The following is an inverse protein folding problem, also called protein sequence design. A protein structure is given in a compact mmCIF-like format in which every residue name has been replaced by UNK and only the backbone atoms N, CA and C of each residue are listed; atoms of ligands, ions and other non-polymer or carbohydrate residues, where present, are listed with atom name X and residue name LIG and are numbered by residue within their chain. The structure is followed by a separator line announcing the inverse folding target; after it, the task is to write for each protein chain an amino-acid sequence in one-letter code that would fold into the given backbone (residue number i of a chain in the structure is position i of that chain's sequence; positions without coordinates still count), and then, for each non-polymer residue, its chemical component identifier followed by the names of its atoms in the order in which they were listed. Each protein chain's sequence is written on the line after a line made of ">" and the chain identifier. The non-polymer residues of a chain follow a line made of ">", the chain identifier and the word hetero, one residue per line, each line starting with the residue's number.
data_IF_429988373089
#
_entry.id   IF_429988373089
#
_cell.length_a   1.000
_cell.length_b   1.000
_cell.length_c   1.000
_cell.angle_alpha   90.00
_cell.angle_beta   90.00
_cell.angle_gamma   90.00
#
_symmetry.space_group_name_H-M   'P 1'
#
loop_
_entity.id
_entity.type
_entity.pdbx_description
1 polymer ?
#
# COMPACT_ATOMS: atom_id res chain seq x y z
N UNK A 1 -14.61 -11.97 -22.67
CA UNK A 1 -13.41 -10.95 -23.35
C UNK A 1 -13.44 -9.66 -22.79
N UNK A 2 -11.86 -10.02 -22.45
CA UNK A 2 -11.75 -8.71 -21.96
C UNK A 2 -12.53 -7.32 -22.16
N UNK A 3 -12.72 -6.64 -20.89
CA UNK A 3 -13.70 -5.41 -21.42
C UNK A 3 -14.81 -5.30 -21.90
N UNK A 4 -15.38 -6.51 -21.82
CA UNK A 4 -17.07 -6.43 -22.13
C UNK A 4 -17.94 -6.12 -21.36
N UNK A 5 -17.65 -5.84 -20.36
CA UNK A 5 -18.26 -4.71 -19.66
C UNK A 5 -18.44 -3.03 -19.18
N UNK A 6 -17.74 -2.67 -20.42
CA UNK A 6 -17.09 -1.07 -20.58
C UNK A 6 -18.49 -0.76 -21.52
N UNK A 7 -19.38 0.10 -21.46
CA UNK A 7 -20.29 0.08 -22.40
C UNK A 7 -19.69 1.82 -23.36
N UNK A 8 -20.30 2.46 -24.07
CA UNK A 8 -19.56 3.19 -25.29
C UNK A 8 -19.57 4.24 -24.91
N UNK A 9 -20.65 4.75 -23.71
CA UNK A 9 -20.28 6.08 -22.97
C UNK A 9 -19.29 6.32 -22.40
N UNK A 10 -18.76 4.94 -21.08
CA UNK A 10 -17.57 5.26 -20.70
C UNK A 10 -16.19 5.35 -21.23
N UNK A 11 -16.29 4.44 -22.74
CA UNK A 11 -15.10 4.46 -23.71
C UNK A 11 -15.12 5.99 -24.07
N UNK A 12 -16.10 6.75 -24.63
CA UNK A 12 -15.86 8.18 -25.21
C UNK A 12 -16.03 9.08 -23.81
N UNK A 13 -16.03 9.29 -22.83
CA UNK A 13 -16.01 9.65 -21.56
C UNK A 13 -13.71 9.40 -20.98
N UNK A 14 -13.75 9.05 -21.66
CA UNK A 14 -12.14 8.43 -21.42
C UNK A 14 -11.49 8.84 -22.80
N UNK A 15 -11.92 8.69 -23.81
CA UNK A 15 -11.46 9.54 -25.29
C UNK A 15 -11.50 11.31 -25.09
N UNK A 16 -12.70 11.52 -24.67
CA UNK A 16 -12.61 12.96 -24.54
C UNK A 16 -11.80 13.52 -23.23
N UNK A 17 -11.55 12.52 -22.16
CA UNK A 17 -10.62 13.17 -21.02
C UNK A 17 -9.30 13.36 -21.75
N UNK A 18 -8.84 12.27 -22.65
CA UNK A 18 -7.68 12.07 -23.33
C UNK A 18 -7.19 13.22 -24.29
N UNK A 19 -8.01 13.57 -25.03
CA UNK A 19 -8.20 14.66 -26.20
C UNK A 19 -8.09 16.01 -24.87
N UNK A 20 -8.81 16.16 -24.16
CA UNK A 20 -8.85 17.47 -23.19
C UNK A 20 -7.31 17.73 -23.12
N UNK A 21 -7.00 16.59 -22.16
CA UNK A 21 -5.76 16.74 -21.58
C UNK A 21 -4.22 16.54 -22.69
N UNK A 22 -4.90 16.76 -23.65
CA UNK A 22 -3.50 16.66 -24.97
C UNK A 22 -2.73 15.52 -25.07
N UNK A 23 -3.28 14.38 -24.57
CA UNK A 23 -2.86 12.92 -24.59
C UNK A 23 -3.27 12.04 -26.02
N UNK A 24 -4.31 12.58 -26.53
CA UNK A 24 -5.00 11.71 -27.86
C UNK A 24 -4.94 13.39 -28.70
N UNK A 25 -4.98 13.38 -29.87
CA UNK A 25 -5.35 14.71 -31.02
C UNK A 25 -6.52 14.07 -31.28
N UNK A 26 -7.19 14.41 -32.43
CA UNK A 26 -8.41 13.92 -32.95
C UNK A 26 -8.79 14.85 -34.29
N UNK A 27 -8.42 13.94 -35.56
CA UNK A 27 -8.52 15.14 -36.44
C UNK A 27 -9.37 14.00 -37.60
N UNK A 28 -10.50 14.56 -38.62
CA UNK A 28 -10.93 14.05 -38.98
C UNK A 28 -11.62 11.87 -38.88
N UNK A 29 -11.65 12.33 -37.74
CA UNK A 29 -12.06 10.84 -37.19
C UNK A 29 -11.60 10.03 -36.54
N UNK A 30 -10.14 10.52 -36.50
CA UNK A 30 -8.58 9.58 -36.70
C UNK A 30 -8.37 10.01 -35.06
N UNK A 31 -7.92 9.02 -34.37
CA UNK A 31 -7.26 9.20 -33.15
C UNK A 31 -5.99 8.98 -33.45
N UNK A 32 -4.87 10.15 -32.62
CA UNK A 32 -3.47 9.75 -33.01
C UNK A 32 -2.48 10.67 -31.43
N UNK A 33 -1.17 10.32 -31.32
CA UNK A 33 -1.07 10.66 -29.76
C UNK A 33 -0.84 12.12 -29.83
N UNK A 34 -1.03 12.81 -29.09
CA UNK A 34 -1.37 14.61 -29.04
C UNK A 34 0.34 14.72 -28.25
N UNK A 35 0.67 16.09 -28.02
CA UNK A 35 1.95 16.55 -27.38
C UNK A 35 2.04 15.87 -26.06
N UNK A 36 1.08 15.77 -25.06
CA UNK A 36 1.06 15.40 -23.82
C UNK A 36 1.27 13.91 -24.01
N UNK A 37 0.80 12.71 -25.13
CA UNK A 37 0.75 11.49 -25.12
C UNK A 37 1.82 11.21 -25.62
N UNK A 38 3.03 11.88 -26.42
CA UNK A 38 4.15 11.46 -27.26
C UNK A 38 5.35 11.74 -26.03
N UNK A 39 5.25 12.34 -24.99
CA UNK A 39 6.14 12.59 -24.14
C UNK A 39 5.66 11.53 -23.23
N UNK A 40 4.83 11.30 -22.37
CA UNK A 40 4.01 9.97 -21.92
C UNK A 40 4.67 8.71 -22.32
N UNK A 41 4.07 8.28 -23.52
CA UNK A 41 3.99 7.35 -23.90
C UNK A 41 5.38 7.06 -25.54
N UNK A 42 6.01 8.48 -26.25
CA UNK A 42 6.31 8.41 -27.18
C UNK A 42 7.92 7.86 -27.36
N UNK A 43 8.28 7.93 -25.97
CA UNK A 43 9.88 6.86 -25.62
C UNK A 43 10.18 5.61 -26.16
N UNK A 44 11.05 5.41 -26.61
CA UNK A 44 11.68 4.34 -26.94
C UNK A 44 10.86 3.05 -28.02
N UNK A 45 10.38 3.96 -28.92
CA UNK A 45 9.03 2.89 -30.23
C UNK A 45 7.61 3.29 -29.49
N UNK A 46 7.27 3.44 -28.54
CA UNK A 46 5.67 3.38 -27.63
C UNK A 46 5.89 2.23 -26.69
N UNK A 47 7.14 2.39 -26.23
CA UNK A 47 7.63 0.35 -25.13
C UNK A 47 6.62 1.03 -24.50
N UNK A 48 6.07 1.97 -23.82
CA UNK A 48 5.27 2.09 -22.39
C UNK A 48 3.95 1.62 -22.79
N UNK A 49 3.39 1.63 -24.16
CA UNK A 49 2.28 1.35 -24.46
C UNK A 49 2.07 -0.50 -24.69
N UNK A 50 3.20 -1.05 -24.98
CA UNK A 50 2.87 -2.31 -25.17
C UNK A 50 4.09 -3.27 -23.66
N UNK A 51 4.54 -2.36 -22.96
CA UNK A 51 4.63 -3.33 -22.18
C UNK A 51 3.44 -3.83 -20.68
N UNK A 52 3.93 -5.20 -20.30
CA UNK A 52 2.67 -5.38 -19.39
C UNK A 52 3.49 -5.18 -18.53
N UNK A 53 5.05 -4.88 -18.24
CA UNK A 53 5.68 -4.74 -16.84
C UNK A 53 5.94 -3.35 -16.93
N UNK A 54 6.06 -2.29 -15.60
CA UNK A 54 6.42 -1.27 -15.86
C UNK A 54 8.05 -1.27 -14.82
N UNK A 55 8.74 -1.36 -15.40
CA UNK A 55 10.35 -1.41 -14.30
C UNK A 55 10.13 -0.26 -13.42
N UNK A 56 10.63 -0.38 -11.99
CA UNK A 56 10.37 0.42 -10.38
C UNK A 56 11.18 1.23 -11.39
N UNK A 57 11.21 3.20 -11.37
CA UNK A 57 11.67 3.71 -11.35
C UNK A 57 13.36 3.67 -10.39
N UNK A 58 14.30 3.74 -11.01
CA UNK A 58 15.57 3.94 -10.18
C UNK A 58 15.88 5.52 -10.38
N UNK A 59 16.64 5.99 -9.05
CA UNK A 59 17.39 6.94 -8.89
C UNK A 59 19.01 6.79 -8.62
N UNK A 60 19.29 7.73 -9.15
CA UNK A 60 20.92 7.54 -9.51
C UNK A 60 21.47 8.63 -7.78
N UNK A 61 22.30 7.81 -6.89
CA UNK A 61 22.84 8.52 -5.96
C UNK A 61 24.31 8.77 -5.99
N UNK A 62 24.33 10.12 -5.75
CA UNK A 62 25.72 11.19 -6.11
C UNK A 62 25.66 11.75 -4.74
N UNK A 63 27.05 11.35 -4.26
CA UNK A 63 28.01 12.13 -3.55
C UNK A 63 28.56 13.10 -3.80
N UNK A 64 28.79 13.94 -3.92
CA UNK A 64 28.78 15.51 -4.96
C UNK A 64 28.73 15.09 -6.32
N UNK A 65 30.35 14.83 -6.85
CA UNK A 65 30.20 14.09 -8.10
C UNK A 65 30.50 12.54 -8.53
N UNK A 66 30.21 12.13 -7.72
CA UNK A 66 30.52 10.43 -7.69
C UNK A 66 29.38 9.66 -7.62
N UNK A 67 29.12 8.83 -8.39
CA UNK A 67 27.51 8.25 -8.38
C UNK A 67 28.06 6.75 -7.45
N UNK A 68 27.39 7.01 -6.25
CA UNK A 68 27.95 5.58 -5.16
C UNK A 68 27.11 4.65 -5.25
N UNK A 69 25.74 4.74 -6.30
CA UNK A 69 24.97 3.51 -6.46
C UNK A 69 23.65 4.35 -6.85
N UNK A 70 22.80 3.20 -7.14
CA UNK A 70 21.08 3.16 -7.31
C UNK A 70 20.43 2.99 -6.28
N UNK A 71 19.54 3.55 -6.05
CA UNK A 71 18.22 3.58 -4.96
C UNK A 71 16.63 2.96 -5.82
N UNK A 72 15.82 2.21 -5.64
CA UNK A 72 14.42 2.87 -6.09
C UNK A 72 13.93 4.08 -5.69
N UNK A 73 12.91 5.10 -6.53
CA UNK A 73 12.48 6.20 -6.30
C UNK A 73 11.55 5.75 -5.59
N UNK A 74 11.18 4.57 -4.97
CA UNK A 74 9.61 4.43 -3.95
C UNK A 74 10.00 5.16 -2.71
N UNK A 75 11.29 4.31 -2.64
CA UNK A 75 12.46 3.70 -0.86
C UNK A 75 12.31 5.12 -0.95
N UNK A 76 12.54 6.05 -1.64
CA UNK A 76 12.91 7.89 -0.89
C UNK A 76 11.71 8.24 -1.02
N UNK A 77 10.91 8.34 -1.87
CA UNK A 77 9.12 8.68 -1.58
C UNK A 77 8.54 8.22 -0.06
N UNK A 78 8.88 7.10 0.04
CA UNK A 78 8.47 6.71 1.66
C UNK A 78 8.70 6.68 2.78
N UNK A 79 9.87 7.74 2.44
CA UNK A 79 10.43 8.55 3.81
C UNK A 79 9.50 9.08 4.69
N UNK A 80 9.40 8.97 5.40
CA UNK A 80 8.24 10.03 6.66
C UNK A 80 9.20 11.44 6.30
N UNK A 81 9.10 12.51 6.46
CA UNK A 81 9.54 13.27 6.59
C UNK A 81 9.64 13.96 7.87
N UNK A 82 8.54 13.43 9.09
CA UNK A 82 8.06 13.72 10.18
C UNK A 82 9.36 13.54 10.87
N UNK A 83 10.36 12.21 10.79
CA UNK A 83 11.20 11.82 11.57
C UNK A 83 12.84 12.45 10.92
N UNK A 84 12.75 13.32 10.26
CA UNK A 84 13.82 13.67 9.61
C UNK A 84 14.85 13.58 8.67
N UNK A 85 15.75 13.61 8.12
CA UNK A 85 16.63 13.33 6.71
C UNK A 85 16.61 11.98 6.64
N UNK A 86 16.60 11.65 5.71
CA UNK A 86 16.74 10.03 5.51
C UNK A 86 18.32 9.43 5.46
N UNK A 87 18.44 8.66 6.20
CA UNK A 87 19.66 8.09 6.52
C UNK A 87 19.38 6.83 5.83
N UNK A 88 20.28 6.20 5.08
CA UNK A 88 20.44 5.07 4.71
C UNK A 88 22.12 4.02 4.18
N UNK A 89 22.32 2.76 4.09
CA UNK A 89 22.89 2.19 3.87
C UNK A 89 23.04 1.57 2.36
N UNK A 90 24.17 2.05 1.69
CA UNK A 90 24.70 2.09 0.43
C UNK A 90 26.08 1.67 0.17
N UNK A 91 26.18 0.62 -0.73
CA UNK A 91 27.89 0.02 -0.99
C UNK A 91 28.36 -0.10 -0.07
N UNK A 92 27.90 -0.45 1.58
CA UNK A 92 28.69 -0.96 2.71
C UNK A 92 28.89 0.60 3.41
N UNK A 93 28.59 1.89 2.81
CA UNK A 93 28.49 3.15 3.81
C UNK A 93 27.09 3.72 4.14
N UNK A 94 26.93 4.73 4.92
CA UNK A 94 25.83 5.11 5.56
C UNK A 94 25.64 6.92 4.83
N UNK A 95 24.63 6.96 4.56
CA UNK A 95 24.68 8.25 3.04
C UNK A 95 23.32 9.18 3.66
N UNK A 96 23.24 9.98 4.11
CA UNK A 96 22.12 11.49 4.41
C UNK A 96 21.98 11.97 2.78
N UNK A 97 20.52 11.71 2.99
CA UNK A 97 19.75 12.67 1.55
C UNK A 97 19.75 14.13 1.78
N UNK A 98 20.15 14.39 1.18
CA UNK A 98 20.54 16.47 1.10
C UNK A 98 18.99 16.88 0.20
N UNK A 99 19.50 16.02 -0.73
CA UNK A 99 17.98 16.33 -1.84
C UNK A 99 18.26 15.72 -3.28
N UNK A 100 16.76 15.52 -3.69
CA UNK A 100 16.31 14.71 -4.46
C UNK A 100 15.72 15.74 -6.14
N UNK A 101 16.58 15.53 -6.87
CA UNK A 101 15.92 16.18 -8.14
C UNK A 101 15.50 14.83 -9.03
N UNK A 102 14.28 15.27 -8.92
CA UNK A 102 13.05 13.95 -9.60
C UNK A 102 13.07 14.15 -11.06
N UNK A 103 13.46 14.94 -11.55
CA UNK A 103 13.00 15.51 -12.81
C UNK A 103 14.40 14.94 -13.49
N UNK A 104 15.96 14.47 -13.09
CA UNK A 104 16.91 14.17 -13.62
C UNK A 104 17.25 12.65 -12.74
N UNK A 105 16.05 12.41 -11.94
CA UNK A 105 16.56 10.90 -11.29
C UNK A 105 17.35 10.76 -10.27
N UNK A 106 18.06 11.85 -9.71
CA UNK A 106 19.11 11.95 -8.86
C UNK A 106 18.80 12.51 -7.63
N UNK A 107 19.29 11.24 -6.53
CA UNK A 107 19.53 11.39 -5.25
C UNK A 107 20.63 12.31 -4.86
N UNK A 108 20.66 13.70 -4.07
CA UNK A 108 22.37 14.01 -3.48
C UNK A 108 22.64 13.52 -2.09
N UNK A 109 23.55 12.98 -2.17
CA UNK A 109 23.74 12.32 -0.39
C UNK A 109 25.11 13.41 0.00
N UNK A 110 25.29 13.12 1.13
CA UNK A 110 26.52 13.05 2.41
C UNK A 110 26.85 12.10 3.20
N UNK A 111 27.74 11.99 3.86
CA UNK A 111 28.57 10.78 4.79
C UNK A 111 26.91 10.87 6.02
N UNK A 112 27.24 9.54 6.59
CA UNK A 112 26.34 9.58 7.72
C UNK A 112 26.67 8.53 8.38
N UNK A 113 26.64 8.66 10.28
CA UNK A 113 27.22 7.80 11.26
C UNK A 113 26.08 6.63 11.02
N UNK A 114 24.72 6.86 10.81
CA UNK A 114 24.36 5.41 10.80
C UNK A 114 22.98 5.73 9.62
N UNK A 115 22.42 4.62 8.79
CA UNK A 115 21.79 4.29 8.15
C UNK A 115 21.33 3.38 8.45
N UNK A 116 19.78 3.69 7.56
CA UNK A 116 18.78 2.27 7.83
C UNK A 116 19.14 1.25 6.31
N UNK A 117 19.08 0.02 6.32
CA UNK A 117 19.35 -0.75 5.09
C UNK A 117 18.50 -0.71 4.58
N UNK A 118 18.40 -0.30 3.59
CA UNK A 118 17.26 -0.41 2.21
C UNK A 118 16.91 -1.69 2.33
N UNK A 119 15.38 -1.86 2.39
CA UNK A 119 14.81 -3.09 2.20
C UNK A 119 14.19 -2.86 0.92
N UNK A 120 14.55 -3.52 0.05
CA UNK A 120 14.48 -3.67 -1.37
C UNK A 120 13.14 -5.22 -1.87
N UNK A 121 12.28 -4.98 -0.08
CA UNK A 121 10.67 -5.48 -0.49
C UNK A 121 9.71 -4.71 -1.93
N UNK A 122 9.47 -5.44 -2.35
CA UNK A 122 8.60 -4.29 -3.26
C UNK A 122 7.72 -4.01 -2.57
N UNK A 123 6.69 -2.91 -3.31
CA UNK A 123 5.85 -2.64 -2.36
C UNK A 123 5.07 -3.64 -1.31
N UNK A 124 4.73 -3.35 0.09
CA UNK A 124 4.12 -4.29 0.38
C UNK A 124 3.19 -4.94 -0.04
N UNK A 125 2.80 -5.78 -0.26
CA UNK A 125 1.73 -6.23 -1.20
C UNK A 125 0.53 -6.36 -0.40
N UNK A 126 -0.40 -5.48 -1.09
CA UNK A 126 -1.33 -5.67 -0.11
C UNK A 126 -2.33 -6.67 -0.43
N UNK A 127 -2.19 -7.76 0.88
CA UNK A 127 -2.39 -9.29 0.83
C UNK A 127 -4.31 -8.78 0.60
N UNK A 128 -4.43 -10.27 0.19
CA UNK A 128 -6.09 -10.15 -0.36
C UNK A 128 -6.47 -10.83 1.54
N UNK A 129 -7.92 -10.71 1.90
CA UNK A 129 -8.86 -11.33 3.05
C UNK A 129 -8.16 -12.43 3.11
N UNK A 130 -8.59 -13.49 1.91
CA UNK A 130 -8.41 -14.74 2.03
C UNK A 130 -7.18 -15.35 2.44
N UNK A 131 -5.67 -14.52 1.71
CA UNK A 131 -4.61 -14.85 1.83
C UNK A 131 -4.46 -15.00 3.38
N UNK A 132 -4.59 -13.68 3.77
CA UNK A 132 -4.71 -13.41 5.64
C UNK A 132 -5.35 -14.26 6.33
N UNK A 133 -6.48 -14.80 6.03
CA UNK A 133 -7.24 -15.50 6.49
C UNK A 133 -6.52 -17.12 6.84
N UNK A 134 -6.12 -17.58 5.59
CA UNK A 134 -5.07 -18.85 5.70
C UNK A 134 -4.36 -18.94 6.53
N UNK A 135 -3.37 -17.39 6.81
CA UNK A 135 -2.35 -17.12 7.26
C UNK A 135 -2.72 -17.47 9.20
N UNK A 136 -3.85 -16.89 9.17
CA UNK A 136 -4.18 -16.90 10.56
C UNK A 136 -4.65 -18.61 10.78
N UNK A 137 -4.87 -19.12 10.22
CA UNK A 137 -5.59 -20.78 10.35
C UNK A 137 -4.36 -21.40 10.94
N UNK A 138 -3.11 -21.25 9.64
CA UNK A 138 -1.67 -22.12 10.24
C UNK A 138 -1.18 -21.00 11.70
N UNK A 139 -1.06 -19.82 11.92
CA UNK A 139 -1.05 -19.33 13.24
C UNK A 139 -1.84 -20.08 14.15
N UNK A 140 -3.25 -20.37 13.71
CA UNK A 140 -3.59 -21.03 14.97
C UNK A 140 -3.63 -22.55 14.93
N UNK A 141 -2.82 -23.44 14.27
CA UNK A 141 -2.39 -24.74 14.38
C UNK A 141 -4.02 -25.63 13.46
N UNK A 142 -4.76 -24.47 12.92
CA UNK A 142 -5.53 -25.83 12.25
C UNK A 142 -5.05 -25.89 10.90
N UNK A 143 -4.13 -25.99 10.71
CA UNK A 143 -3.50 -26.45 8.98
C UNK A 143 -2.17 -27.28 9.75
N UNK A 144 -2.43 -28.71 9.48
CA UNK A 144 -1.43 -29.83 10.01
C UNK A 144 -0.39 -29.11 8.81
N UNK A 145 0.95 -28.82 9.33
CA UNK A 145 2.37 -28.57 8.78
C UNK A 145 2.90 -30.22 8.03
N UNK A 146 3.24 -29.87 6.52
CA UNK A 146 2.81 -30.91 6.12
C UNK A 146 4.03 -31.92 6.24
N UNK A 147 4.42 -33.10 5.75
CA UNK A 147 5.36 -34.33 5.63
C UNK A 147 6.85 -33.56 4.90
N UNK A 148 6.93 -32.11 4.26
CA UNK A 148 7.70 -31.73 3.49
C UNK A 148 8.24 -30.59 4.81
N UNK A 149 8.21 -30.39 5.66
CA UNK A 149 9.08 -29.30 6.86
C UNK A 149 10.25 -30.03 7.00
N UNK A 150 11.35 -29.14 7.07
CA UNK A 150 12.54 -29.72 7.92
C UNK A 150 12.28 -29.53 9.07
N UNK A 151 12.99 -29.97 9.97
CA UNK A 151 12.91 -30.07 11.80
C UNK A 151 13.36 -28.63 11.59
N UNK A 152 14.14 -27.45 11.05
CA UNK A 152 14.41 -26.02 11.52
C UNK A 152 12.90 -25.28 11.27
N UNK A 153 12.63 -25.67 9.58
CA UNK A 153 10.84 -24.98 9.67
C UNK A 153 9.92 -25.42 10.16
N UNK A 154 9.87 -26.46 10.79
CA UNK A 154 9.02 -26.97 11.81
C UNK A 154 8.78 -26.38 12.94
N UNK A 155 9.94 -25.45 13.33
CA UNK A 155 10.91 -25.14 14.82
C UNK A 155 10.10 -23.50 14.78
N UNK A 156 10.49 -23.21 13.64
CA UNK A 156 10.21 -21.62 13.38
C UNK A 156 8.38 -21.68 13.19
N UNK A 157 7.71 -22.40 12.79
CA UNK A 157 6.50 -22.69 12.60
C UNK A 157 5.84 -22.53 13.57
N UNK A 158 6.06 -23.64 14.72
CA UNK A 158 6.14 -23.66 16.51
C UNK A 158 6.41 -22.39 17.15
N UNK A 159 7.34 -21.70 17.30
CA UNK A 159 7.49 -20.48 17.69
C UNK A 159 6.26 -19.19 17.68
N UNK A 160 6.04 -19.58 15.56
CA UNK A 160 5.49 -18.61 15.54
C UNK A 160 4.02 -18.78 16.05
N UNK A 161 3.86 -20.12 16.15
CA UNK A 161 2.14 -20.48 16.46
C UNK A 161 2.14 -20.39 18.10
N UNK A 162 3.24 -20.31 19.36
CA UNK A 162 3.12 -20.13 20.27
C UNK A 162 3.02 -18.77 20.03
N UNK A 163 3.73 -17.78 19.48
CA UNK A 163 3.46 -16.04 19.44
C UNK A 163 2.20 -15.78 19.47
N UNK A 164 1.63 -16.68 18.61
CA UNK A 164 0.06 -15.96 18.08
C UNK A 164 -0.92 -17.10 19.73
N UNK A 165 -0.79 -17.65 20.32
CA UNK A 165 -1.23 -18.07 21.22
C UNK A 165 -2.40 -17.27 22.06
N UNK A 166 -3.33 -17.63 22.17
CA UNK A 166 -4.46 -16.66 23.18
C UNK A 166 -4.64 -15.57 22.06
N UNK A 167 -4.20 -15.03 21.00
CA UNK A 167 -4.66 -13.86 20.16
C UNK A 167 -5.49 -14.25 18.51
N UNK A 168 -5.06 -15.79 18.40
CA UNK A 168 -5.58 -16.12 17.30
C UNK A 168 -6.72 -17.37 17.79
N UNK A 169 -7.75 -18.10 17.39
CA UNK A 169 -8.19 -19.22 17.84
C UNK A 169 -9.54 -18.70 18.56
N UNK A 170 -10.85 -19.67 19.43
CA UNK A 170 -11.13 -19.47 19.95
C UNK A 170 -11.36 -18.69 21.08
N UNK A 171 -12.12 -17.86 21.66
CA UNK A 171 -11.98 -17.25 22.85
C UNK A 171 -10.65 -15.59 23.04
N UNK A 172 -9.75 -15.84 22.30
CA UNK A 172 -8.52 -14.95 21.69
C UNK A 172 -8.59 -13.64 22.05
N UNK A 173 -7.96 -12.98 22.41
CA UNK A 173 -7.65 -11.52 22.73
C UNK A 173 -7.34 -10.95 21.19
N UNK A 174 -7.80 -10.53 20.21
CA UNK A 174 -7.80 -10.12 19.27
C UNK A 174 -6.45 -8.99 19.18
N UNK A 175 -7.23 -7.73 20.33
CA UNK A 175 -6.42 -6.87 20.82
C UNK A 175 -5.30 -6.79 21.85
N UNK A 176 -4.30 -6.45 21.71
CA UNK A 176 -2.71 -6.36 23.01
C UNK A 176 -2.18 -5.16 23.05
N UNK A 177 -2.25 -4.69 23.91
CA UNK A 177 -1.16 -3.96 24.67
C UNK A 177 0.05 -4.13 24.46
N UNK A 178 0.90 -3.94 24.00
CA UNK A 178 2.49 -4.33 23.88
C UNK A 178 3.28 -2.83 24.53
N UNK A 179 4.24 -2.77 24.47
CA UNK A 179 5.13 -1.59 25.50
C UNK A 179 5.33 -0.25 24.89
N UNK A 180 5.00 -0.13 23.34
CA UNK A 180 5.18 0.86 22.70
C UNK A 180 4.13 1.35 22.06
N UNK A 181 3.12 0.45 21.75
CA UNK A 181 2.13 0.62 21.03
C UNK A 181 1.15 -0.80 21.48
N UNK A 182 -0.25 -0.52 20.66
CA UNK A 182 -1.50 -1.03 21.16
C UNK A 182 -1.83 -1.96 19.46
N UNK A 183 -2.06 -2.75 19.29
CA UNK A 183 -2.01 -3.79 18.31
C UNK A 183 -3.40 -4.42 17.82
N UNK A 184 -4.05 -4.27 17.42
CA UNK A 184 -5.06 -5.21 17.06
C UNK A 184 -4.83 -7.07 15.79
N UNK A 185 -5.08 -7.22 16.12
CA UNK A 185 -4.17 -8.51 15.09
C UNK A 185 -5.79 -8.95 14.22
N UNK A 186 -6.01 -8.34 13.03
CA UNK A 186 -7.09 -8.70 12.47
C UNK A 186 -6.89 -9.93 11.43
N UNK A 187 -5.82 -9.85 10.70
CA UNK A 187 -5.53 -10.65 9.19
C UNK A 187 -6.65 -10.75 8.55
N UNK A 188 -7.26 -8.81 8.28
CA UNK A 188 -8.01 -9.09 7.45
C UNK A 188 -7.80 -9.01 5.78
N UNK A 189 -5.83 -8.57 5.81
CA UNK A 189 -5.34 -8.44 4.44
C UNK A 189 -5.84 -6.47 4.47
N UNK A 190 -4.42 -6.07 3.61
CA UNK A 190 -4.32 -4.72 3.66
C UNK A 190 -5.32 -3.93 3.20
N UNK A 191 -6.31 -4.32 2.79
CA UNK A 191 -7.25 -2.87 1.90
C UNK A 191 -8.58 -3.25 2.60
N UNK A 192 -9.20 -3.99 3.67
CA UNK A 192 -9.25 -3.80 4.90
C UNK A 192 -9.17 -3.26 6.12
N UNK A 193 -7.71 -3.79 6.38
CA UNK A 193 -6.91 -3.01 7.74
C UNK A 193 -6.87 -1.22 6.91
N UNK A 194 -6.36 -1.05 6.17
CA UNK A 194 -6.63 0.91 5.62
C UNK A 194 -7.96 1.34 6.41
N UNK A 195 -9.16 0.28 5.94
CA UNK A 195 -10.16 0.99 5.97
C UNK A 195 -10.82 0.76 7.60
N UNK A 196 -10.35 -0.06 8.43
CA UNK A 196 -10.41 -0.27 9.79
C UNK A 196 -9.30 1.04 10.38
N UNK A 197 -8.56 0.91 10.12
CA UNK A 197 -7.42 2.11 10.86
C UNK A 197 -8.08 3.45 10.90
N UNK A 198 -8.54 3.83 8.97
CA UNK A 198 -9.74 5.13 9.35
C UNK A 198 -10.73 5.05 10.22
N UNK A 199 -11.32 4.40 10.26
CA UNK A 199 -12.63 3.68 11.34
C UNK A 199 -12.35 4.43 12.62
N UNK A 200 -10.78 3.57 12.79
CA UNK A 200 -10.49 3.73 14.27
C UNK A 200 -9.76 5.25 14.77
N UNK A 201 -9.36 5.57 13.38
CA UNK A 201 -8.87 7.39 13.70
C UNK A 201 -10.21 8.23 13.58
N UNK A 202 -11.11 7.88 13.19
CA UNK A 202 -12.44 8.87 13.40
C UNK A 202 -12.67 8.63 14.61
N UNK A 203 -13.15 7.48 15.47
CA UNK A 203 -13.36 7.20 16.82
C UNK A 203 -11.97 7.46 17.80
N UNK A 204 -11.36 7.27 17.23
CA UNK A 204 -10.34 7.86 18.35
C UNK A 204 -9.87 8.96 18.67
N UNK A 205 -9.32 9.88 17.05
CA UNK A 205 -8.67 11.28 16.85
C UNK A 205 -7.38 10.41 16.64
N UNK A 206 -7.08 9.54 17.14
CA UNK A 206 -5.60 8.74 16.94
C UNK A 206 -5.07 7.94 15.56
N UNK A 207 -3.46 8.37 14.84
CA UNK A 207 -3.26 7.41 13.82
C UNK A 207 -3.14 6.30 14.50
N UNK A 208 -3.86 5.60 13.58
CA UNK A 208 -3.54 4.02 13.30
C UNK A 208 -2.60 3.87 11.73
N UNK A 209 -1.76 2.85 12.12
CA UNK A 209 -1.25 2.35 10.75
C UNK A 209 -1.50 0.74 10.51
N UNK A 210 -2.13 1.17 9.12
CA UNK A 210 -2.89 -0.54 8.84
C UNK A 210 -1.73 -1.33 8.23
N UNK A 211 -1.27 -2.71 8.22
CA UNK A 211 -0.53 -3.59 8.01
C UNK A 211 -1.36 -4.67 7.55
N UNK A 212 -0.89 -5.88 6.56
CA UNK A 212 -1.88 -6.64 6.23
C UNK A 212 -2.20 -8.07 7.58
N UNK A 213 -1.70 -8.11 8.41
CA UNK A 213 -2.40 -8.88 9.83
C UNK A 213 -2.75 -7.79 10.72
N UNK A 214 -2.46 -7.11 10.88
CA UNK A 214 -2.93 -6.06 12.07
C UNK A 214 -2.71 -4.38 11.29
N UNK A 215 -3.45 -3.86 12.63
CA UNK A 215 -3.60 -2.54 13.08
C UNK A 215 -3.11 -1.99 14.11
N UNK A 216 -2.52 -0.88 13.92
CA UNK A 216 -1.52 -0.53 15.00
C UNK A 216 -1.65 1.04 15.33
N UNK A 217 -1.46 1.62 16.91
CA UNK A 217 -1.13 2.85 17.22
C UNK A 217 -0.29 2.51 17.94
N UNK A 218 0.72 3.84 17.94
CA UNK A 218 1.83 4.22 18.88
C UNK A 218 1.54 5.75 19.42
N UNK A 219 0.60 6.38 19.64
CA UNK A 219 -0.14 7.22 20.23
C UNK A 219 -0.31 6.95 21.89
N UNK A 220 -0.03 8.31 22.47
CA UNK A 220 -0.17 8.49 23.88
C UNK A 220 -1.36 8.44 24.25
N UNK A 221 -2.21 7.45 25.45
CA UNK A 221 -3.10 7.39 25.74
C UNK A 221 -4.54 6.41 24.99
N UNK A 222 -3.79 5.52 24.06
CA UNK A 222 -4.52 4.59 23.57
C UNK A 222 -4.46 2.94 24.26
N UNK A 223 -4.97 2.82 24.67
CA UNK A 223 -5.14 1.02 25.17
C UNK A 223 -5.75 -0.01 24.39
N UNK A 224 -5.84 -0.92 25.18
CA UNK A 224 -6.31 -2.25 24.26
C UNK A 224 -8.08 -2.35 25.01
N UNK A 225 -8.47 -1.98 25.98
CA UNK A 225 -9.28 -1.88 26.50
C UNK A 225 -9.97 -0.60 26.00
N UNK A 226 -9.79 0.31 25.44
CA UNK A 226 -10.37 1.62 24.80
C UNK A 226 -10.64 1.09 23.58
N UNK A 227 -9.64 -0.06 22.83
CA UNK A 227 -9.81 0.14 21.55
C UNK A 227 -10.51 -0.82 21.46
N UNK A 228 -10.68 -1.69 22.32
CA UNK A 228 -11.97 -2.97 22.17
C UNK A 228 -13.01 -2.16 21.80
N UNK A 229 -13.37 -0.47 22.90
CA UNK A 229 -14.80 0.57 22.82
C UNK A 229 -14.85 0.97 21.41
N UNK A 230 -13.52 1.29 20.81
CA UNK A 230 -13.82 1.93 19.39
C UNK A 230 -14.06 0.85 18.10
N UNK A 231 -13.01 -0.49 18.58
CA UNK A 231 -14.04 -1.50 17.46
C UNK A 231 -15.35 -1.98 17.68
N UNK A 232 -16.15 -2.22 18.28
CA UNK A 232 -17.65 -2.10 18.90
C UNK A 232 -18.18 -0.70 17.95
N UNK A 233 -17.67 0.38 18.16
CA UNK A 233 -18.35 1.23 17.21
C UNK A 233 -18.06 1.49 15.64
N UNK A 234 -17.25 0.56 15.41
CA UNK A 234 -17.08 0.48 13.75
C UNK A 234 -18.17 -0.31 13.33
N UNK A 235 -19.38 -1.24 13.88
CA UNK A 235 -20.55 -1.17 13.10
C UNK A 235 -20.76 -0.68 12.49
N UNK A 236 -21.08 1.14 12.99
CA UNK A 236 -22.25 1.98 12.55
C UNK A 236 -21.36 2.88 12.10
N UNK A 237 -20.17 2.52 11.65
CA UNK A 237 -20.06 3.89 10.30
C UNK A 237 -19.98 3.47 9.10
N UNK A 238 -20.14 4.47 8.70
CA UNK A 238 -20.22 4.44 7.24
C UNK A 238 -19.23 4.18 6.14
N UNK A 239 -19.32 2.94 5.96
CA UNK A 239 -18.10 2.45 4.72
C UNK A 239 -17.78 3.19 3.59
N UNK A 240 -18.66 3.67 2.85
CA UNK A 240 -19.10 4.31 1.71
C UNK A 240 -18.13 5.67 1.79
N UNK A 241 -18.94 6.27 2.73
CA UNK A 241 -18.65 7.83 3.10
C UNK A 241 -16.86 7.94 3.35
N UNK A 242 -16.43 7.44 4.07
CA UNK A 242 -15.02 6.92 4.90
C UNK A 242 -14.17 6.55 3.72
N UNK A 243 -14.12 5.96 3.12
CA UNK A 243 -13.74 5.55 2.07
C UNK A 243 -13.65 6.37 0.85
N UNK A 244 -14.70 7.02 0.63
CA UNK A 244 -14.21 7.98 -0.41
C UNK A 244 -13.58 9.31 0.10
N UNK A 245 -13.44 9.17 1.16
CA UNK A 245 -12.57 10.62 1.99
C UNK A 245 -11.00 9.67 1.75
N UNK A 246 -11.26 8.50 2.25
CA UNK A 246 -9.57 8.12 2.32
C UNK A 246 -9.15 8.12 0.90
N UNK A 247 -9.78 7.72 -0.02
CA UNK A 247 -9.32 7.56 -1.22
C UNK A 247 -9.05 8.96 -1.99
N UNK A 248 -9.37 10.03 -1.41
CA UNK A 248 -8.92 11.32 -1.91
C UNK A 248 -7.34 11.79 -1.36
N UNK A 249 -7.36 11.28 -0.21
CA UNK A 249 -5.89 11.23 0.45
C UNK A 249 -4.66 10.61 -0.51
N UNK A 250 -5.42 9.37 -0.93
CA UNK A 250 -4.07 7.92 -2.16
C UNK A 250 -4.37 8.73 -3.30
N UNK A 251 -4.78 9.99 -4.10
CA UNK A 251 -4.40 10.27 -5.52
C UNK A 251 -2.76 10.75 -5.68
N UNK A 252 -2.46 11.16 -4.23
CA UNK A 252 -1.17 11.50 -4.62
C UNK A 252 -0.02 11.02 -5.16
N UNK A 253 -0.32 9.99 -5.42
CA UNK A 253 0.94 8.98 -6.64
C UNK A 253 0.05 8.48 -7.76
N UNK A 254 1.58 8.06 -8.56
CA UNK A 254 1.26 7.65 -9.77
C UNK A 254 1.54 5.66 -9.41
N UNK A 255 0.13 5.44 -9.44
CA UNK A 255 -0.53 3.85 -9.53
C UNK A 255 -0.27 2.97 -10.83
N UNK A 256 -0.44 3.64 -11.66
CA UNK A 256 -0.31 2.90 -13.32
C UNK A 256 0.30 4.18 -14.00
N UNK A 257 0.62 3.62 -15.15
CA UNK A 257 1.28 4.72 -15.76
C UNK A 257 0.08 5.13 -16.77
N UNK A 258 -1.09 4.38 -16.79
CA UNK A 258 -2.16 4.98 -17.69
C UNK A 258 -3.53 6.06 -16.50
N UNK A 259 -3.17 6.07 -15.28
CA UNK A 259 -3.27 7.29 -14.57
C UNK A 259 -3.73 8.64 -15.41
N UNK A 260 -2.82 9.24 -15.59
CA UNK A 260 -3.12 10.29 -16.69
C UNK A 260 -4.07 10.11 -17.44
N UNK A 261 -4.37 9.30 -18.34
CA UNK A 261 -5.78 9.02 -19.27
C UNK A 261 -7.01 8.60 -18.71
N UNK A 262 -7.25 8.60 -17.04
CA UNK A 262 -8.54 8.35 -16.80
C UNK A 262 -9.51 9.55 -16.17
N UNK A 263 -10.42 9.51 -16.95
CA UNK A 263 -11.57 10.66 -15.83
C UNK A 263 -11.04 10.68 -14.20
N UNK A 264 -11.30 11.62 -13.36
CA UNK A 264 -11.10 11.40 -12.40
C UNK A 264 -12.13 10.52 -11.55
N UNK A 265 -13.21 10.78 -12.03
CA UNK A 265 -13.78 9.36 -11.38
C UNK A 265 -13.50 7.82 -11.40
N UNK A 266 -13.22 7.75 -12.60
CA UNK A 266 -12.39 6.47 -13.25
C UNK A 266 -11.24 6.14 -12.36
N UNK A 267 -10.10 7.26 -12.24
CA UNK A 267 -8.76 7.01 -11.09
C UNK A 267 -9.42 6.90 -10.00
N UNK A 268 -10.46 8.01 -9.35
CA UNK A 268 -11.03 8.01 -7.87
C UNK A 268 -11.49 6.32 -7.66
N UNK A 269 -12.16 5.67 -8.50
CA UNK A 269 -12.62 3.74 -8.41
C UNK A 269 -11.60 2.82 -8.49
N UNK A 270 -10.43 3.31 -8.93
CA UNK A 270 -9.62 2.68 -9.20
C UNK A 270 -8.88 2.56 -8.41
N UNK A 271 -8.20 3.22 -7.56
CA UNK A 271 -8.08 3.50 -6.08
C UNK A 271 -8.83 2.97 -5.13
N UNK A 272 -9.70 3.16 -5.20
CA UNK A 272 -11.14 2.69 -4.31
C UNK A 272 -10.73 0.70 -4.00
N UNK A 273 -10.75 0.50 -5.59
CA UNK A 273 -11.18 -1.07 -5.72
C UNK A 273 -9.52 -1.57 -5.77
N UNK A 274 -8.34 -1.28 -5.76
CA UNK A 274 -7.15 -1.44 -5.62
C UNK A 274 -6.75 -1.47 -4.19
N UNK A 275 -7.09 -0.38 -3.30
CA UNK A 275 -6.25 -0.46 -2.13
C UNK A 275 -7.45 -0.23 -1.04
N UNK A 276 -8.66 -0.10 -1.52
CA UNK A 276 -9.72 -0.25 -0.18
C UNK A 276 -10.58 -1.45 -0.85
N UNK A 277 -11.27 -2.00 0.27
CA UNK A 277 -12.28 -2.90 0.06
C UNK A 277 -13.45 -2.53 1.30
N UNK A 278 -14.54 -2.06 0.52
CA UNK A 278 -15.73 -1.52 1.68
C UNK A 278 -16.73 -2.71 1.81
N UNK A 279 -17.00 -4.00 0.50
CA UNK A 279 -17.48 -4.90 0.29
C UNK A 279 -16.98 -5.90 1.49
N UNK A 280 -15.48 -5.75 1.81
CA UNK A 280 -15.11 -7.17 2.47
C UNK A 280 -14.93 -6.26 3.90
N UNK A 281 -14.62 -5.22 3.77
CA UNK A 281 -14.57 -4.45 5.44
C UNK A 281 -15.84 -4.99 6.34
N UNK A 282 -17.31 -3.95 5.53
CA UNK A 282 -18.56 -4.75 6.04
C UNK A 282 -18.69 -6.26 6.06
N UNK A 283 -18.40 -6.84 5.71
CA UNK A 283 -18.37 -8.12 5.79
C UNK A 283 -18.08 -9.09 6.84
N UNK A 284 -16.18 -8.39 6.91
CA UNK A 284 -15.76 -9.02 8.01
C UNK A 284 -16.11 -8.12 9.57
N UNK A 285 -16.20 -6.82 9.42
CA UNK A 285 -16.79 -6.53 10.82
C UNK A 285 -18.02 -7.18 11.25
N UNK A 286 -19.14 -7.72 10.28
CA UNK A 286 -20.28 -8.46 10.75
C UNK A 286 -20.09 -9.92 10.95
N UNK A 287 -18.74 -10.32 10.61
CA UNK A 287 -18.61 -11.68 10.83
C UNK A 287 -18.49 -12.09 12.92
N UNK A 288 -19.32 -13.05 12.92
CA UNK A 288 -18.93 -13.20 14.78
C UNK A 288 -17.88 -14.00 14.85
N UNK A 289 -16.82 -14.46 14.21
CA UNK A 289 -15.69 -14.38 14.28
C UNK A 289 -15.01 -13.37 15.32
N UNK A 290 -14.83 -12.21 15.33
CA UNK A 290 -14.45 -10.83 15.47
C UNK A 290 -14.04 -10.84 17.29
N UNK A 291 -14.97 -11.52 18.19
CA UNK A 291 -14.94 -11.38 19.31
C UNK A 291 -14.26 -12.60 20.30
#
# INVERSE_FOLDING_TARGET
>A
VPFSGIGRERVGGLVDTMVEREILYEADGVLSLGRRGESLYGKKNFFELYAVFTAQPMLRVMAGQTEVGTVQAQFVMMQDNTQGPLCFRLAGRAWMVVEVDWAKGVVRVRAADKGKVPSWLGVPGVLSHELCGAVKKVCAGEVEGGRWLSKTAKRELEAVQIAYEGVVGPGGQAVEDQETEVVWHTFAGGAINRLLAAGLMLESGKKWVAGNLSVRCKEEGISGAMTRGYVEKLGEVDWESLAKGVAKGLTRGTWTKFQPCLPQSEESKLLVNRLLDVKGTRRWITSSENG
#
